data_IF_579432849899
#
_entry.id   IF_579432849899
#
_cell.length_a   1.000
_cell.length_b   1.000
_cell.length_c   1.000
_cell.angle_alpha   90.00
_cell.angle_beta   90.00
_cell.angle_gamma   90.00
#
_symmetry.space_group_name_H-M   'P 1'
#
loop_
_entity.id
_entity.type
_entity.pdbx_description
1 polymer ?
#
# COMPACT_ATOMS: atom_id res chain seq x y z
N UNK A 1 7.82 5.62 -30.70
CA UNK A 1 6.22 6.67 -30.61
C UNK A 1 6.69 7.38 -29.80
N UNK A 2 7.36 7.81 -28.46
CA UNK A 2 7.54 9.45 -28.09
C UNK A 2 6.85 9.14 -26.50
N UNK A 3 5.91 8.38 -26.32
CA UNK A 3 5.52 8.61 -25.21
C UNK A 3 6.44 8.32 -23.86
N UNK A 4 5.91 9.12 -22.73
CA UNK A 4 6.46 9.13 -21.69
C UNK A 4 5.65 8.33 -20.54
N UNK A 5 6.21 7.13 -19.80
CA UNK A 5 5.46 6.32 -18.79
C UNK A 5 6.25 6.16 -17.59
N UNK A 6 5.10 6.47 -16.48
CA UNK A 6 5.53 6.65 -14.95
C UNK A 6 5.13 5.29 -14.77
N UNK A 7 6.39 4.40 -13.91
CA UNK A 7 6.43 3.27 -13.38
C UNK A 7 6.21 3.37 -12.08
N UNK A 8 5.10 3.23 -10.94
CA UNK A 8 4.62 3.84 -9.70
C UNK A 8 4.85 2.66 -8.72
N UNK A 9 5.51 2.36 -7.81
CA UNK A 9 5.80 1.50 -6.87
C UNK A 9 4.58 1.23 -6.14
N UNK A 10 3.76 1.01 -5.31
CA UNK A 10 3.12 0.64 -4.12
C UNK A 10 2.85 -0.32 -3.37
N UNK A 11 1.90 -0.53 -2.24
CA UNK A 11 1.89 -1.72 -1.34
C UNK A 11 1.76 -3.22 -2.37
N UNK A 12 0.95 -3.03 -3.25
CA UNK A 12 0.63 -4.12 -4.19
C UNK A 12 -0.88 -5.02 -3.75
N UNK A 13 -0.75 -5.86 -4.07
CA UNK A 13 -2.69 -6.55 -3.76
C UNK A 13 -2.35 -7.65 -2.37
N UNK A 14 -0.91 -8.20 -2.11
CA UNK A 14 -0.64 -9.12 -0.90
C UNK A 14 -1.54 -8.53 0.34
N UNK A 15 -2.14 -7.88 0.52
CA UNK A 15 -2.55 -7.40 1.75
C UNK A 15 -4.01 -7.60 2.40
N UNK A 16 -4.06 -7.43 3.54
CA UNK A 16 -5.71 -7.58 3.89
C UNK A 16 -6.38 -6.72 3.38
N UNK A 17 -6.08 -5.07 3.00
CA UNK A 17 -6.69 -4.55 2.43
C UNK A 17 -7.26 -4.26 1.34
N UNK A 18 -8.51 -4.87 1.08
CA UNK A 18 -9.20 -4.22 -0.57
C UNK A 18 -9.67 -3.48 -0.51
N UNK A 19 -8.88 -2.70 -1.26
CA UNK A 19 -9.76 -1.20 -1.84
C UNK A 19 -9.64 -0.93 -3.25
N UNK A 20 -10.95 0.49 -3.05
CA UNK A 20 -10.98 0.46 -4.09
C UNK A 20 -11.93 2.13 -4.15
N UNK A 21 -11.94 2.91 -5.59
CA UNK A 21 -12.83 4.38 -5.06
C UNK A 21 -13.91 4.17 -3.67
N UNK A 22 -14.69 3.67 -4.12
CA UNK A 22 -15.82 2.88 -2.97
C UNK A 22 -15.17 3.34 -1.78
N UNK A 23 -14.35 2.17 -1.21
CA UNK A 23 -13.95 1.60 -0.06
C UNK A 23 -12.48 1.87 -0.02
N UNK A 24 -11.93 3.35 0.13
CA UNK A 24 -10.57 3.38 0.33
C UNK A 24 -10.36 2.61 1.68
N UNK A 25 -8.85 2.14 2.02
CA UNK A 25 -7.91 3.12 3.07
C UNK A 25 -7.80 4.08 3.44
N UNK A 26 -8.58 4.47 5.04
CA UNK A 26 -8.44 5.83 5.33
C UNK A 26 -7.55 5.95 6.68
N UNK A 27 -6.99 7.22 6.53
CA UNK A 27 -6.50 7.43 8.38
C UNK A 27 -7.21 8.42 8.57
N UNK A 28 -7.40 8.82 9.81
CA UNK A 28 -8.19 9.97 10.48
C UNK A 28 -7.29 10.13 11.50
N UNK A 29 -6.67 11.57 11.43
CA UNK A 29 -5.71 12.71 12.38
C UNK A 29 -6.12 13.02 13.05
N UNK A 30 -5.86 13.49 14.39
CA UNK A 30 -6.36 14.76 15.42
C UNK A 30 -5.69 14.48 16.83
N UNK A 31 -5.49 15.22 17.44
CA UNK A 31 -5.25 14.83 18.78
C UNK A 31 -6.65 14.82 19.62
N UNK A 32 -6.95 13.74 19.64
CA UNK A 32 -8.67 13.17 19.96
C UNK A 32 -8.70 13.21 21.29
N UNK A 33 -7.64 13.10 22.37
CA UNK A 33 -7.59 13.41 24.02
C UNK A 33 -7.31 14.39 24.54
N UNK A 34 -6.67 15.56 23.93
CA UNK A 34 -6.12 17.02 23.53
C UNK A 34 -4.81 17.11 24.72
N UNK A 35 -3.88 15.42 24.43
CA UNK A 35 -2.45 15.45 25.28
C UNK A 35 -1.44 16.63 24.26
N UNK A 36 -1.69 16.77 23.18
CA UNK A 36 -0.70 17.43 22.44
C UNK A 36 -0.15 16.71 21.71
N UNK A 37 -0.39 15.49 20.96
CA UNK A 37 -0.03 14.62 20.06
C UNK A 37 -0.93 14.20 19.09
N UNK A 38 -0.66 14.39 17.95
CA UNK A 38 -1.53 13.96 16.99
C UNK A 38 -1.73 12.19 17.02
N UNK A 39 -3.42 12.01 17.19
CA UNK A 39 -3.32 10.20 17.28
C UNK A 39 -4.00 9.83 15.93
N UNK A 40 -3.72 8.57 15.34
CA UNK A 40 -4.07 8.07 14.01
C UNK A 40 -4.68 6.79 14.24
N UNK A 41 -6.16 7.25 13.57
CA UNK A 41 -6.75 5.81 13.38
C UNK A 41 -7.00 5.23 12.08
N UNK A 42 -6.21 4.53 11.74
CA UNK A 42 -6.78 3.88 10.58
C UNK A 42 -7.88 3.06 10.75
N UNK A 43 -8.58 3.02 9.31
CA UNK A 43 -9.88 2.20 8.92
C UNK A 43 -9.55 1.72 7.58
N UNK A 44 -10.43 0.87 7.45
CA UNK A 44 -10.71 0.09 5.91
C UNK A 44 -12.63 -0.55 6.13
N UNK A 45 -12.57 -0.97 4.92
CA UNK A 45 -14.00 -1.37 4.52
C UNK A 45 -14.05 -3.01 5.14
N UNK A 46 -15.53 -3.57 5.65
CA UNK A 46 -15.71 -4.84 5.68
C UNK A 46 -17.01 -4.54 5.28
N UNK A 47 -17.78 -5.04 4.04
CA UNK A 47 -19.25 -5.07 3.81
C UNK A 47 -20.25 -3.78 4.17
N UNK A 48 -19.29 -2.85 3.27
CA UNK A 48 -19.42 -1.53 2.82
C UNK A 48 -19.42 -0.80 4.49
N UNK A 49 -18.75 -0.54 5.62
CA UNK A 49 -18.77 -0.61 6.62
C UNK A 49 -17.10 -0.11 6.63
N UNK A 50 -17.07 0.86 7.52
CA UNK A 50 -15.32 1.23 7.77
C UNK A 50 -15.54 1.03 9.37
N UNK A 51 -14.17 0.45 9.39
CA UNK A 51 -14.05 -0.78 10.77
C UNK A 51 -12.33 0.04 10.83
N UNK A 52 -12.24 0.04 12.52
CA UNK A 52 -10.86 0.67 13.02
C UNK A 52 -9.93 -0.99 12.26
N UNK A 53 -8.58 -0.63 12.15
CA UNK A 53 -7.71 -1.92 12.24
C UNK A 53 -6.69 -2.02 13.43
N UNK A 54 -7.35 -1.39 14.30
CA UNK A 54 -6.91 -1.35 15.48
C UNK A 54 -7.10 -2.46 16.80
N UNK A 55 -6.52 -3.29 17.38
CA UNK A 55 -6.92 -3.88 18.50
C UNK A 55 -7.64 -2.50 19.38
N UNK A 56 -8.51 -3.52 20.39
CA UNK A 56 -8.70 -2.79 21.48
C UNK A 56 -7.63 -2.15 22.63
N UNK A 57 -6.58 -3.35 22.39
CA UNK A 57 -5.40 -2.46 23.57
C UNK A 57 -4.60 -1.31 22.43
N UNK A 58 -4.12 -1.70 21.40
CA UNK A 58 -3.79 -0.83 20.51
C UNK A 58 -4.27 0.64 20.52
N UNK A 59 -5.56 0.57 20.70
CA UNK A 59 -6.56 1.91 20.75
C UNK A 59 -6.43 2.61 22.26
N UNK A 60 -6.47 1.52 23.15
CA UNK A 60 -6.73 1.95 24.33
C UNK A 60 -5.20 2.44 24.74
N UNK A 61 -3.83 2.44 24.33
CA UNK A 61 -2.71 2.63 24.38
C UNK A 61 -2.78 3.82 23.77
N UNK A 62 -2.93 4.30 22.71
CA UNK A 62 -3.24 5.52 21.98
C UNK A 62 -4.30 6.27 22.96
N UNK A 63 -5.16 6.04 23.09
CA UNK A 63 -6.98 6.44 23.55
C UNK A 63 -7.37 6.09 24.97
N UNK A 64 -6.61 6.41 25.94
CA UNK A 64 -7.18 5.82 27.34
C UNK A 64 -8.89 6.32 27.37
N UNK A 65 -8.81 7.72 27.21
CA UNK A 65 -10.45 8.18 27.36
C UNK A 65 -11.31 7.17 27.01
N UNK A 66 -11.05 6.32 25.99
CA UNK A 66 -11.64 5.10 25.15
C UNK A 66 -12.29 4.18 25.82
N UNK A 67 -11.53 4.20 26.98
CA UNK A 67 -11.63 2.60 28.31
C UNK A 67 -13.06 2.68 28.84
N UNK A 68 -13.55 4.38 28.89
CA UNK A 68 -14.87 4.43 29.62
C UNK A 68 -16.37 4.06 28.84
N UNK A 69 -15.90 3.61 27.15
CA UNK A 69 -17.15 3.21 26.53
C UNK A 69 -16.24 1.79 26.01
N UNK A 70 -15.20 1.15 25.80
CA UNK A 70 -14.96 0.14 25.64
C UNK A 70 -14.08 -0.63 26.90
N UNK A 71 -14.75 -1.19 27.63
CA UNK A 71 -14.14 -1.78 28.74
C UNK A 71 -14.07 -3.28 28.40
N UNK A 72 -14.62 -4.18 27.48
CA UNK A 72 -14.26 -5.42 27.00
C UNK A 72 -13.98 -5.72 25.78
N UNK A 73 -13.21 -6.73 25.08
CA UNK A 73 -13.37 -7.44 24.02
C UNK A 73 -14.47 -6.96 22.86
N UNK A 74 -15.60 -7.89 23.65
CA UNK A 74 -16.89 -7.77 23.58
C UNK A 74 -17.65 -6.72 22.89
N UNK A 75 -17.81 -5.46 24.16
CA UNK A 75 -17.95 -3.92 23.29
C UNK A 75 -17.69 -3.45 22.57
N UNK A 76 -15.96 -3.91 21.98
CA UNK A 76 -15.46 -3.72 20.76
C UNK A 76 -15.62 -3.97 19.65
N UNK A 77 -16.08 -5.67 19.71
CA UNK A 77 -15.50 -6.62 18.32
C UNK A 77 -16.73 -5.81 17.07
N UNK A 78 -17.49 -5.64 17.30
CA UNK A 78 -18.71 -5.16 16.18
C UNK A 78 -18.39 -3.69 15.91
N UNK A 79 -17.84 -2.84 16.40
CA UNK A 79 -17.35 -1.58 16.56
C UNK A 79 -17.09 -0.49 15.45
N UNK A 80 -17.50 -0.22 13.98
CA UNK A 80 -17.32 0.82 13.06
C UNK A 80 -16.82 2.18 13.69
N UNK A 81 -16.14 3.01 12.88
CA UNK A 81 -15.67 3.97 12.61
C UNK A 81 -16.49 5.25 12.90
N UNK A 82 -18.00 5.24 12.91
CA UNK A 82 -18.89 5.84 13.18
C UNK A 82 -19.42 5.72 14.60
N UNK A 83 -19.81 4.61 15.32
CA UNK A 83 -19.23 4.18 16.91
C UNK A 83 -18.51 4.05 17.31
N UNK A 84 -17.24 4.48 16.95
CA UNK A 84 -15.86 4.77 17.75
C UNK A 84 -16.04 5.71 18.04
N UNK A 85 -15.95 6.78 17.45
CA UNK A 85 -15.65 8.48 17.43
C UNK A 85 -17.49 8.84 16.78
N UNK A 86 -18.12 9.57 17.67
CA UNK A 86 -19.03 10.45 17.20
C UNK A 86 -18.03 11.89 16.20
N UNK A 87 -19.32 12.38 15.68
CA UNK A 87 -19.04 13.11 14.80
C UNK A 87 -18.41 14.25 15.01
N UNK A 88 -18.80 15.04 16.14
CA UNK A 88 -18.22 15.85 17.07
C UNK A 88 -16.49 15.64 17.40
N UNK A 89 -16.73 14.68 17.83
CA UNK A 89 -15.18 14.10 17.92
C UNK A 89 -13.95 14.27 16.77
N UNK A 90 -14.83 13.94 15.45
CA UNK A 90 -14.05 14.01 14.48
C UNK A 90 -14.26 15.31 13.50
N UNK A 91 -14.69 16.09 14.12
CA UNK A 91 -14.35 17.55 13.78
C UNK A 91 -13.22 18.15 13.69
N UNK A 92 -12.96 18.70 12.34
CA UNK A 92 -11.55 19.43 12.23
C UNK A 92 -10.18 18.36 12.45
N UNK A 93 -10.93 16.80 12.45
CA UNK A 93 -9.27 15.88 11.62
C UNK A 93 -9.01 15.71 10.40
N UNK A 94 -8.50 15.45 10.57
CA UNK A 94 -7.15 15.21 9.21
C UNK A 94 -7.74 13.98 8.81
N UNK A 95 -8.29 13.83 7.40
CA UNK A 95 -8.53 12.27 6.84
C UNK A 95 -7.59 12.05 5.73
N UNK A 96 -7.28 11.34 5.55
CA UNK A 96 -6.25 10.93 4.62
C UNK A 96 -6.62 9.56 3.76
N UNK A 97 -6.61 9.20 2.96
CA UNK A 97 -7.26 8.37 1.93
C UNK A 97 -6.47 7.83 1.02
N UNK A 98 -6.31 6.50 0.69
CA UNK A 98 -5.91 5.50 -0.09
C UNK A 98 -7.09 4.24 -1.03
N UNK A 99 -6.82 4.33 -2.16
CA UNK A 99 -8.12 3.79 -3.10
C UNK A 99 -7.51 2.81 -4.33
N UNK A 100 -5.65 2.89 -3.95
CA UNK A 100 -5.23 2.11 -4.80
C UNK A 100 -3.87 1.72 -4.26
N UNK A 101 -4.14 0.28 -4.68
CA UNK A 101 -2.89 -0.30 -3.85
C UNK A 101 -1.75 -0.68 -4.57
N UNK A 102 -2.08 -1.29 -6.16
CA UNK A 102 -1.51 -1.92 -7.21
C UNK A 102 -0.09 -1.09 -7.37
N UNK A 103 0.79 -1.74 -7.64
CA UNK A 103 2.12 -0.99 -8.77
C UNK A 103 2.16 -0.75 -10.17
N UNK A 104 1.75 0.45 -10.81
CA UNK A 104 1.18 0.66 -12.01
C UNK A 104 2.24 1.18 -13.03
N UNK A 105 1.92 1.16 -14.14
CA UNK A 105 2.26 1.51 -14.92
C UNK A 105 1.22 3.04 -15.38
N UNK A 106 1.74 4.45 -15.31
CA UNK A 106 1.20 5.57 -15.72
C UNK A 106 1.42 5.33 -17.35
N UNK A 107 0.66 5.52 -18.11
CA UNK A 107 0.83 6.72 -19.43
C UNK A 107 0.17 7.55 -19.59
N UNK A 108 1.07 8.66 -20.09
CA UNK A 108 0.56 9.63 -20.38
C UNK A 108 -0.03 9.76 -22.11
N UNK A 109 -1.30 9.88 -22.15
CA UNK A 109 -1.60 9.60 -23.87
C UNK A 109 -1.84 10.82 -24.42
N UNK A 110 -0.50 12.07 -24.18
CA UNK A 110 -0.73 13.53 -24.93
C UNK A 110 -1.71 14.40 -24.72
N UNK A 111 -3.13 13.61 -23.88
CA UNK A 111 -4.32 14.12 -24.25
C UNK A 111 -4.49 15.30 -22.99
N UNK A 112 -3.87 15.11 -21.49
CA UNK A 112 -4.03 15.22 -20.66
C UNK A 112 -4.84 14.74 -19.74
N UNK A 113 -4.79 13.50 -20.23
CA UNK A 113 -5.23 12.20 -19.49
C UNK A 113 -4.24 11.33 -19.45
N UNK A 114 -4.46 10.62 -18.01
CA UNK A 114 -3.59 9.67 -17.59
C UNK A 114 -4.40 8.29 -17.62
N UNK A 115 -3.80 7.31 -18.15
CA UNK A 115 -4.19 6.01 -18.05
C UNK A 115 -3.50 5.08 -17.47
N UNK A 116 -4.02 4.18 -16.53
CA UNK A 116 -3.24 3.68 -15.74
C UNK A 116 -3.45 2.05 -16.21
N UNK A 117 -2.31 1.20 -16.01
CA UNK A 117 -2.56 -0.14 -16.44
C UNK A 117 -1.52 -1.07 -15.49
N UNK A 118 -2.08 -2.13 -14.72
CA UNK A 118 -1.58 -2.98 -14.25
C UNK A 118 -0.18 -3.85 -14.61
N UNK A 119 0.55 -3.68 -13.92
CA UNK A 119 2.08 -4.89 -13.83
C UNK A 119 1.43 -6.53 -13.53
N UNK A 120 2.01 -7.08 -13.95
CA UNK A 120 1.65 -8.83 -13.93
C UNK A 120 1.54 -8.95 -12.59
N UNK A 121 0.78 -9.90 -12.28
CA UNK A 121 0.19 -10.31 -10.34
C UNK A 121 2.03 -10.75 -9.70
N UNK A 122 2.96 -10.92 -9.91
CA UNK A 122 4.35 -11.38 -9.05
C UNK A 122 4.64 -9.55 -8.96
N UNK A 123 4.43 -8.74 -9.60
CA UNK A 123 4.55 -6.75 -8.98
C UNK A 123 3.80 -6.59 -8.23
N UNK A 124 2.85 -7.13 -7.71
CA UNK A 124 1.85 -6.89 -5.95
C UNK A 124 1.71 -8.09 -5.39
N UNK A 125 3.04 -8.92 -4.91
CA UNK A 125 3.18 -9.59 -4.10
C UNK A 125 3.88 -9.01 -2.57
N UNK A 126 4.23 -7.67 -3.31
CA UNK A 126 4.79 -7.37 -1.97
C UNK A 126 5.23 -5.64 -1.70
N UNK A 127 5.53 -4.74 -1.23
CA UNK A 127 5.24 -3.28 -1.93
C UNK A 127 6.66 -3.01 -2.38
N UNK A 128 6.69 -2.39 -3.63
CA UNK A 128 7.85 -1.71 -4.05
C UNK A 128 7.97 -0.35 -3.99
N UNK A 129 9.11 -0.28 -3.98
CA UNK A 129 9.91 0.71 -2.86
C UNK A 129 11.31 1.34 -4.02
N UNK A 130 11.44 0.76 -4.41
CA UNK A 130 12.86 0.76 -5.48
C UNK A 130 12.34 0.22 -7.22
N UNK A 131 12.95 1.28 -7.93
CA UNK A 131 12.55 0.72 -9.67
C UNK A 131 13.73 1.00 -10.38
N UNK A 132 13.79 0.02 -11.24
CA UNK A 132 14.80 0.77 -12.31
C UNK A 132 14.42 -0.31 -14.09
N UNK A 133 14.41 0.89 -14.86
CA UNK A 133 14.38 0.37 -16.47
C UNK A 133 15.45 0.82 -16.87
N UNK A 134 15.81 -0.74 -17.17
CA UNK A 134 17.12 -1.10 -17.94
C UNK A 134 16.77 -2.13 -19.06
N UNK A 135 17.67 -1.91 -20.35
CA UNK A 135 17.48 -3.01 -21.68
C UNK A 135 18.37 -4.52 -20.66
N UNK A 136 17.54 -5.53 -20.06
CA UNK A 136 18.40 -6.38 -19.65
C UNK A 136 18.81 -7.52 -20.94
N UNK A 137 18.13 -8.01 -21.72
CA UNK A 137 18.77 -8.63 -22.59
C UNK A 137 19.21 -7.92 -24.23
N UNK A 138 19.17 -6.77 -24.13
CA UNK A 138 19.48 -6.06 -24.93
C UNK A 138 18.87 -6.16 -26.35
N UNK A 139 17.59 -6.04 -26.36
CA UNK A 139 16.20 -6.17 -27.47
C UNK A 139 15.99 -4.64 -27.79
N UNK A 140 16.32 -3.53 -27.24
CA UNK A 140 16.19 -2.19 -27.27
C UNK A 140 14.85 -1.75 -26.60
N UNK A 141 14.21 -2.49 -25.48
CA UNK A 141 13.52 -2.17 -25.06
C UNK A 141 13.76 -1.77 -23.18
N UNK A 142 13.34 -0.88 -22.91
CA UNK A 142 13.42 -0.98 -20.97
C UNK A 142 12.49 -2.07 -20.36
N UNK A 143 13.18 -2.89 -19.86
CA UNK A 143 12.49 -3.70 -18.95
C UNK A 143 12.43 -3.20 -17.48
N UNK A 144 12.13 -3.59 -16.84
CA UNK A 144 11.43 -3.35 -15.21
C UNK A 144 12.15 -4.34 -14.02
N UNK A 145 13.41 -3.69 -13.69
CA UNK A 145 13.55 -4.09 -12.03
C UNK A 145 13.05 -3.79 -10.99
N UNK A 146 12.12 -4.47 -9.92
CA UNK A 146 11.53 -4.08 -8.76
C UNK A 146 11.35 -4.53 -7.85
N UNK A 147 12.12 -3.56 -6.45
CA UNK A 147 12.73 -4.09 -5.62
C UNK A 147 11.64 -3.58 -4.48
N UNK A 148 11.95 -3.90 -3.01
CA UNK A 148 10.60 -3.74 -2.29
C UNK A 148 11.30 -4.13 -0.66
N UNK A 149 9.80 -4.90 0.08
CA UNK A 149 9.50 -5.15 1.18
C UNK A 149 9.38 -4.47 1.97
N UNK A 150 8.60 -4.94 3.28
CA UNK A 150 8.76 -4.55 4.29
C UNK A 150 8.28 -5.23 5.63
N UNK A 151 10.00 -5.36 6.35
CA UNK A 151 9.68 -6.45 7.30
C UNK A 151 8.89 -5.32 8.47
N UNK A 152 9.35 -4.29 8.75
CA UNK A 152 9.10 -3.81 10.28
C UNK A 152 7.58 -3.36 10.22
N UNK A 153 6.68 -4.46 10.05
CA UNK A 153 4.90 -4.40 10.13
C UNK A 153 4.74 -4.80 11.42
N UNK A 154 3.48 -3.98 12.09
CA UNK A 154 2.87 -4.63 13.04
C UNK A 154 2.80 -6.09 12.88
N UNK A 155 3.00 -7.13 14.23
CA UNK A 155 3.34 -8.52 13.39
C UNK A 155 1.63 -9.31 13.72
N UNK A 156 0.87 -8.50 13.72
CA UNK A 156 -0.33 -9.13 13.05
C UNK A 156 -0.49 -8.82 11.62
N UNK A 157 -0.16 -8.06 10.98
CA UNK A 157 -0.30 -7.92 10.01
C UNK A 157 0.99 -8.90 9.22
N UNK A 158 2.08 -9.23 9.40
CA UNK A 158 2.72 -10.11 9.21
C UNK A 158 4.38 -9.18 8.51
N UNK A 159 4.96 -10.09 7.81
CA UNK A 159 5.89 -9.28 6.97
C UNK A 159 5.76 -9.41 5.48
N UNK A 160 6.27 -8.41 4.93
CA UNK A 160 5.96 -8.02 3.24
C UNK A 160 7.33 -8.68 2.85
N UNK A 161 7.60 -9.47 2.16
CA UNK A 161 8.98 -10.05 2.18
C UNK A 161 8.85 -11.29 0.99
N UNK A 162 8.05 -11.08 0.12
CA UNK A 162 7.91 -11.99 -1.27
C UNK A 162 8.56 -11.10 -2.02
N UNK A 163 9.61 -10.37 -2.33
CA UNK A 163 9.90 -9.45 -3.14
C UNK A 163 11.77 -10.01 -3.09
N UNK A 164 12.03 -10.77 -4.19
CA UNK A 164 13.73 -10.89 -4.28
C UNK A 164 14.52 -10.29 -5.10
N UNK A 165 13.70 -9.27 -5.73
CA UNK A 165 14.23 -8.09 -7.11
C UNK A 165 13.83 -8.98 -7.80
N UNK A 166 12.57 -8.95 -8.66
CA UNK A 166 11.53 -9.08 -9.72
C UNK A 166 12.14 -8.31 -11.15
N UNK A 167 12.10 -8.71 -11.72
CA UNK A 167 12.36 -8.55 -13.26
C UNK A 167 11.85 -9.30 -14.20
N UNK A 168 10.85 -8.24 -14.97
CA UNK A 168 10.04 -7.83 -15.79
C UNK A 168 10.31 -7.54 -17.10
N UNK A 169 10.23 -8.60 -18.22
CA UNK A 169 10.96 -8.02 -19.68
C UNK A 169 10.14 -7.24 -20.07
N UNK A 170 10.26 -6.05 -21.15
CA UNK A 170 9.29 -5.37 -22.20
C UNK A 170 8.71 -6.24 -23.27
N UNK A 171 7.64 -6.89 -23.32
CA UNK A 171 7.29 -7.49 -24.81
C UNK A 171 6.59 -6.27 -25.62
N UNK A 172 7.16 -5.09 -25.25
CA UNK A 172 6.27 -3.69 -26.12
C UNK A 172 5.02 -3.83 -26.08
N UNK A 173 4.18 -2.67 -26.06
CA UNK A 173 2.90 -2.25 -25.81
C UNK A 173 2.67 -2.69 -24.43
N UNK A 174 3.09 -1.98 -23.27
CA UNK A 174 2.91 -2.34 -22.02
C UNK A 174 2.94 -3.06 -21.56
N UNK A 175 3.33 -4.10 -22.03
CA UNK A 175 2.98 -5.56 -21.73
C UNK A 175 4.35 -6.03 -20.94
N UNK A 176 4.25 -6.70 -20.07
CA UNK A 176 5.49 -7.36 -19.16
C UNK A 176 5.17 -8.16 -18.88
N UNK A 177 6.48 -9.37 -19.36
CA UNK A 177 6.46 -10.95 -18.35
C UNK A 177 7.45 -11.00 -17.14
N UNK A 178 7.05 -11.88 -16.45
CA UNK A 178 7.89 -11.89 -15.21
C UNK A 178 9.06 -12.73 -15.71
N UNK A 179 9.74 -12.59 -15.06
CA UNK A 179 11.23 -13.28 -15.04
C UNK A 179 11.61 -13.94 -13.52
N UNK A 180 11.53 -15.33 -13.63
CA UNK A 180 11.56 -15.69 -12.44
C UNK A 180 13.28 -15.81 -11.92
N UNK A 181 13.85 -15.68 -10.46
CA UNK A 181 14.83 -15.59 -10.02
C UNK A 181 15.85 -16.59 -10.37
N UNK A 182 15.40 -18.12 -10.66
CA UNK A 182 15.96 -18.96 -11.27
C UNK A 182 16.35 -18.85 -12.76
N UNK A 183 15.79 -17.93 -13.60
CA UNK A 183 16.11 -17.32 -15.01
C UNK A 183 17.05 -16.03 -15.08
N UNK A 184 16.41 -15.15 -14.08
CA UNK A 184 17.25 -13.65 -14.07
C UNK A 184 18.31 -13.51 -13.27
N UNK A 185 18.88 -14.85 -12.27
CA UNK A 185 20.42 -14.53 -11.87
C UNK A 185 19.54 -13.57 -10.41
N UNK A 186 18.85 -13.00 -10.39
CA UNK A 186 18.64 -12.13 -9.37
C UNK A 186 17.66 -13.07 -8.19
N UNK A 187 18.67 -12.46 -6.88
CA UNK A 187 17.55 -12.63 -5.41
C UNK A 187 18.47 -12.16 -4.57
N UNK A 188 17.31 -11.15 -4.33
CA UNK A 188 17.84 -9.97 -3.09
C UNK A 188 17.19 -10.52 -1.98
N UNK A 189 17.71 -10.32 -0.48
CA UNK A 189 16.39 -10.47 0.62
C UNK A 189 16.25 -9.55 1.07
N UNK A 190 15.73 -8.67 1.76
CA UNK A 190 15.69 -7.73 2.77
C UNK A 190 14.64 -6.65 1.98
N UNK A 191 14.53 -5.00 3.26
CA UNK A 191 13.84 -4.82 2.87
C UNK A 191 14.64 -3.37 1.99
N UNK A 192 14.47 -3.50 0.44
CA UNK A 192 15.55 -2.27 -0.64
C UNK A 192 14.51 -1.02 -0.60
N UNK A 193 15.42 0.10 -0.64
CA UNK A 193 14.89 1.49 -1.11
C UNK A 193 15.40 2.12 -2.13
N UNK A 194 16.42 1.50 -3.23
CA UNK A 194 17.22 2.05 -3.93
C UNK A 194 18.16 0.90 -4.92
N UNK A 195 17.86 1.35 -5.74
CA UNK A 195 18.64 0.74 -7.22
C UNK A 195 18.94 1.61 -7.99
N UNK A 196 20.84 1.29 -8.60
CA UNK A 196 21.71 1.91 -9.22
C UNK A 196 21.81 0.85 -10.19
N UNK A 197 22.03 1.66 -11.70
CA UNK A 197 22.17 0.80 -12.74
C UNK A 197 23.36 1.69 -13.11
N UNK A 198 24.76 0.58 -13.41
CA UNK A 198 25.98 1.76 -14.41
C UNK A 198 26.06 1.18 -15.34
#
# INVERSE_FOLDING_TARGET
DGDEYIVAGNYGLNTQFKVGDQFPISVLSKDFDGNGKSDAITSYFIEGKAYPSHSLDDLLEQLPSLRKRFNTYSSYANTDMGSLLKSAERENAVELKAAQMPTLIIENTGTRKLVTHRLPIQAQFSPVFAIAATDVDLDGKKDLILCGNQSGTRIKYGCYDANVGFVFRNKGGLTFSFIPPSLSGISITGDIRSIAVF
#
